data_IF_571970374478
#
_entry.id   IF_571970374478
#
_cell.length_a   1.000
_cell.length_b   1.000
_cell.length_c   1.000
_cell.angle_alpha   90.00
_cell.angle_beta   90.00
_cell.angle_gamma   90.00
#
_symmetry.space_group_name_H-M   'P 1'
#
loop_
_entity.id
_entity.type
_entity.pdbx_description
1 polymer ?
#
# COMPACT_ATOMS: atom_id res chain seq x y z
N UNK A 1 -16.45 15.10 -2.36
CA UNK A 1 -14.93 15.97 -2.62
C UNK A 1 -15.58 17.14 -3.18
N UNK A 2 -14.95 17.94 -2.36
CA UNK A 2 -15.52 19.76 -2.68
C UNK A 2 -14.95 20.11 -3.86
N UNK A 3 -15.89 20.62 -4.30
CA UNK A 3 -15.71 21.35 -6.18
C UNK A 3 -16.09 22.95 -6.06
N UNK A 4 -15.20 23.60 -6.38
CA UNK A 4 -15.83 24.97 -7.17
C UNK A 4 -15.86 25.07 -8.67
N UNK A 5 -16.54 26.04 -8.94
CA UNK A 5 -17.07 26.55 -10.12
C UNK A 5 -16.68 27.94 -10.41
N UNK A 6 -15.47 28.54 -10.95
CA UNK A 6 -15.46 30.02 -11.33
C UNK A 6 -16.12 30.26 -12.47
N UNK A 7 -17.13 30.66 -12.98
CA UNK A 7 -17.60 30.98 -14.43
C UNK A 7 -18.07 32.17 -14.61
N UNK A 8 -18.16 33.07 -15.62
CA UNK A 8 -18.79 34.29 -15.71
C UNK A 8 -20.11 34.39 -16.46
N UNK A 9 -20.43 33.34 -17.12
CA UNK A 9 -21.98 32.94 -18.04
C UNK A 9 -22.43 32.08 -16.91
N UNK A 10 -23.80 32.59 -16.42
CA UNK A 10 -24.58 32.03 -15.71
C UNK A 10 -24.94 30.51 -16.09
N UNK A 11 -25.43 30.84 -18.05
CA UNK A 11 -25.99 29.38 -18.36
C UNK A 11 -25.15 28.41 -18.62
N UNK A 12 -23.71 28.76 -18.57
CA UNK A 12 -22.37 27.84 -18.73
C UNK A 12 -22.46 26.78 -17.88
N UNK A 13 -22.43 27.85 -16.30
CA UNK A 13 -22.25 27.96 -14.77
C UNK A 13 -23.39 26.78 -14.27
N UNK A 14 -24.47 26.97 -14.69
CA UNK A 14 -26.04 26.26 -14.48
C UNK A 14 -25.48 24.25 -15.42
N UNK A 15 -24.98 24.58 -16.78
CA UNK A 15 -24.63 23.31 -17.27
C UNK A 15 -23.73 22.40 -16.55
N UNK A 16 -22.35 23.13 -16.12
CA UNK A 16 -21.64 22.70 -15.36
C UNK A 16 -22.27 21.77 -13.77
N UNK A 17 -22.91 23.05 -13.26
CA UNK A 17 -23.70 22.40 -12.12
C UNK A 17 -24.72 20.80 -12.18
N UNK A 18 -25.44 20.94 -13.16
CA UNK A 18 -26.48 20.02 -13.78
C UNK A 18 -25.22 18.86 -14.16
N UNK A 19 -24.58 18.68 -14.89
CA UNK A 19 -23.31 17.96 -14.84
C UNK A 19 -22.26 17.09 -13.89
N UNK A 20 -22.18 18.12 -12.83
CA UNK A 20 -21.73 17.51 -11.66
C UNK A 20 -22.38 16.42 -10.66
N UNK A 21 -23.68 16.91 -10.70
CA UNK A 21 -24.62 16.49 -9.82
C UNK A 21 -24.89 15.11 -10.16
N UNK A 22 -24.98 14.79 -12.11
CA UNK A 22 -25.33 13.35 -12.03
C UNK A 22 -23.98 12.05 -12.95
N UNK A 23 -22.49 12.88 -12.40
CA UNK A 23 -21.56 12.10 -11.99
C UNK A 23 -21.48 11.81 -10.59
N UNK A 24 -22.00 10.55 -10.93
CA UNK A 24 -21.97 9.32 -9.08
C UNK A 24 -20.58 9.63 -8.31
N UNK A 25 -20.03 10.62 -8.64
CA UNK A 25 -18.52 10.85 -8.09
C UNK A 25 -18.10 11.25 -6.77
N UNK A 26 -19.42 11.50 -5.99
CA UNK A 26 -19.24 12.03 -4.29
C UNK A 26 -18.99 13.79 -4.49
N UNK A 27 -19.12 14.80 -5.79
CA UNK A 27 -18.83 15.71 -5.89
C UNK A 27 -19.69 16.58 -5.20
N UNK A 28 -19.55 17.94 -4.26
CA UNK A 28 -20.09 18.28 -3.01
C UNK A 28 -19.51 20.00 -3.76
N UNK A 29 -20.72 20.95 -4.76
CA UNK A 29 -20.64 21.88 -4.99
C UNK A 29 -20.22 22.74 -4.05
N UNK A 30 -19.23 23.62 -3.17
CA UNK A 30 -19.16 24.34 -1.83
C UNK A 30 -19.10 25.51 -2.37
N UNK A 31 -19.07 26.19 -3.45
CA UNK A 31 -19.14 27.54 -3.93
C UNK A 31 -18.82 27.80 -4.95
N UNK A 32 -19.28 29.06 -5.82
CA UNK A 32 -19.07 29.27 -7.05
C UNK A 32 -18.74 30.46 -7.42
N UNK A 33 -17.78 31.44 -8.61
CA UNK A 33 -17.56 32.43 -8.38
C UNK A 33 -17.73 33.20 -9.99
N UNK A 34 -17.80 34.71 -10.13
CA UNK A 34 -18.20 35.02 -11.14
C UNK A 34 -17.05 35.86 -12.55
N UNK A 35 -15.72 36.25 -11.36
CA UNK A 35 -14.56 36.41 -11.86
C UNK A 35 -13.19 36.03 -11.05
N UNK A 36 -12.08 36.20 -11.31
CA UNK A 36 -10.63 35.67 -10.85
C UNK A 36 -10.42 36.12 -9.30
N UNK A 37 -10.49 37.28 -9.27
CA UNK A 37 -10.42 37.71 -7.75
C UNK A 37 -10.73 37.15 -6.86
N UNK A 38 -12.58 37.27 -7.29
CA UNK A 38 -13.45 36.61 -5.80
C UNK A 38 -13.43 34.84 -6.20
N UNK A 39 -12.65 34.34 -7.29
CA UNK A 39 -12.45 32.84 -7.51
C UNK A 39 -11.07 32.64 -6.45
N UNK A 40 -10.00 33.32 -6.81
CA UNK A 40 -8.86 33.04 -5.90
C UNK A 40 -9.21 33.39 -4.33
N UNK A 41 -10.16 34.62 -3.98
CA UNK A 41 -10.29 34.23 -2.14
C UNK A 41 -11.32 33.33 -2.37
N UNK A 42 -12.45 32.87 -2.75
CA UNK A 42 -13.23 31.66 -2.64
C UNK A 42 -12.37 30.40 -2.68
N UNK A 43 -11.49 30.14 -3.43
CA UNK A 43 -10.68 29.06 -3.38
C UNK A 43 -9.68 29.07 -2.21
N UNK A 44 -9.11 30.04 -1.66
CA UNK A 44 -8.38 30.32 -0.63
C UNK A 44 -8.51 30.11 0.79
N UNK A 45 -10.22 30.57 0.79
CA UNK A 45 -10.66 30.37 1.96
C UNK A 45 -11.62 29.10 2.06
N UNK A 46 -11.87 28.63 0.92
CA UNK A 46 -12.51 27.06 1.39
C UNK A 46 -11.58 25.76 1.03
N UNK A 47 -10.41 26.30 0.35
CA UNK A 47 -9.92 24.56 -0.04
C UNK A 47 -10.03 23.36 -0.60
N UNK A 48 -10.89 23.74 -1.74
CA UNK A 48 -11.38 22.93 -2.72
C UNK A 48 -10.39 21.74 -2.82
N UNK A 49 -11.16 20.68 -3.29
CA UNK A 49 -10.21 19.46 -3.66
C UNK A 49 -10.57 19.28 -5.28
N UNK A 50 -11.63 20.20 -5.83
CA UNK A 50 -11.53 20.53 -7.30
C UNK A 50 -11.86 21.63 -7.85
N UNK A 51 -11.47 22.69 -9.23
CA UNK A 51 -11.84 23.58 -9.69
C UNK A 51 -11.85 23.61 -10.87
N UNK A 52 -13.25 23.62 -11.17
CA UNK A 52 -13.99 24.05 -12.91
C UNK A 52 -13.52 25.60 -12.96
N UNK A 53 -12.83 26.17 -13.71
CA UNK A 53 -12.65 27.41 -14.47
C UNK A 53 -12.63 27.89 -15.43
N UNK A 54 -13.45 29.36 -15.88
CA UNK A 54 -12.52 29.77 -17.45
C UNK A 54 -11.64 30.61 -16.96
N UNK A 55 -10.81 30.63 -18.14
CA UNK A 55 -9.95 31.12 -19.30
C UNK A 55 -9.69 32.63 -18.41
N UNK A 56 -10.97 33.02 -19.47
CA UNK A 56 -11.81 34.15 -19.91
C UNK A 56 -12.52 35.05 -18.80
N UNK A 57 -11.72 34.86 -17.46
CA UNK A 57 -12.46 35.31 -16.39
C UNK A 57 -12.67 36.74 -16.40
N UNK A 58 -13.52 37.98 -15.58
CA UNK A 58 -12.81 39.60 -15.70
C UNK A 58 -12.27 39.42 -14.35
N UNK A 59 -11.38 40.97 -14.03
CA UNK A 59 -10.71 41.31 -13.22
C UNK A 59 -9.62 40.69 -13.00
N UNK A 60 -9.45 39.55 -13.23
CA UNK A 60 -8.36 38.43 -13.36
C UNK A 60 -8.39 36.92 -13.76
N UNK A 61 -7.33 37.16 -15.31
CA UNK A 61 -7.46 36.18 -15.68
C UNK A 61 -7.40 34.50 -14.71
N UNK A 62 -8.27 33.42 -15.52
CA UNK A 62 -8.18 32.14 -14.63
C UNK A 62 -6.59 31.65 -14.63
N UNK A 63 -5.87 31.44 -15.54
CA UNK A 63 -4.60 31.33 -15.85
C UNK A 63 -3.74 32.17 -14.75
N UNK A 64 -3.49 33.41 -14.79
CA UNK A 64 -3.00 33.96 -14.02
C UNK A 64 -3.33 33.80 -12.82
N UNK A 65 -4.80 33.51 -12.06
CA UNK A 65 -5.39 33.08 -10.94
C UNK A 65 -4.72 32.04 -10.56
N UNK A 66 -4.75 30.54 -11.16
CA UNK A 66 -4.11 29.40 -11.11
C UNK A 66 -2.83 29.28 -10.81
N UNK A 67 -2.10 30.17 -11.59
CA UNK A 67 -0.47 30.23 -11.21
C UNK A 67 -0.12 31.36 -9.52
N UNK A 68 -0.86 31.98 -9.16
CA UNK A 68 -0.69 32.10 -8.23
C UNK A 68 -0.70 31.70 -6.92
N UNK A 69 -2.15 30.68 -7.13
CA UNK A 69 -2.54 30.05 -6.13
C UNK A 69 -1.25 28.55 -6.33
N UNK A 70 -1.09 28.10 -7.38
CA UNK A 70 0.03 27.42 -7.60
C UNK A 70 1.06 27.79 -6.88
N UNK A 71 1.98 29.19 -6.79
CA UNK A 71 2.74 29.56 -6.24
C UNK A 71 2.82 29.89 -4.50
N UNK A 72 1.54 29.81 -4.23
CA UNK A 72 1.19 29.50 -2.41
C UNK A 72 0.74 28.20 -2.19
N UNK A 73 1.67 27.31 -3.53
CA UNK A 73 1.40 25.34 -2.90
C UNK A 73 -0.08 25.12 -2.64
N UNK A 74 -1.04 25.84 -3.06
CA UNK A 74 -2.37 25.04 -2.95
C UNK A 74 -2.57 23.80 -3.98
N UNK A 75 -2.84 22.76 -3.29
CA UNK A 75 -2.96 21.88 -3.64
C UNK A 75 -4.46 21.15 -4.45
N UNK A 76 -4.96 21.61 -5.50
CA UNK A 76 -6.02 21.00 -6.11
C UNK A 76 -6.00 20.41 -7.50
N UNK A 77 -6.76 19.63 -7.96
CA UNK A 77 -7.26 19.46 -9.47
C UNK A 77 -7.94 20.19 -10.13
N UNK A 78 -7.60 20.82 -11.35
CA UNK A 78 -8.46 21.79 -12.31
C UNK A 78 -8.58 21.27 -13.54
N UNK A 79 -10.02 21.37 -13.73
CA UNK A 79 -10.55 21.78 -14.87
C UNK A 79 -10.30 22.87 -15.63
N UNK A 80 -10.25 23.38 -16.71
CA UNK A 80 -10.02 24.50 -17.48
C UNK A 80 -10.47 24.82 -18.93
N UNK A 81 -11.52 25.60 -18.52
CA UNK A 81 -12.76 25.78 -19.78
C UNK A 81 -12.33 26.70 -20.85
N UNK A 82 -12.07 26.95 -22.17
CA UNK A 82 -11.39 27.60 -22.70
C UNK A 82 -12.83 27.94 -24.06
N UNK A 83 -12.58 29.28 -24.50
CA UNK A 83 -13.61 29.73 -25.39
C UNK A 83 -12.61 29.61 -26.63
N UNK A 84 -11.24 30.08 -26.49
CA UNK A 84 -10.40 30.28 -27.71
C UNK A 84 -9.69 29.07 -28.03
N UNK A 85 -9.43 28.96 -28.69
CA UNK A 85 -8.08 27.83 -29.50
C UNK A 85 -6.92 28.64 -29.24
N UNK A 86 -5.98 28.88 -28.55
CA UNK A 86 -5.08 29.30 -28.30
C UNK A 86 -3.93 28.85 -27.94
N UNK A 87 -3.00 28.05 -28.34
CA UNK A 87 -2.45 27.35 -27.88
C UNK A 87 -1.02 28.13 -26.51
N UNK A 88 -0.78 29.21 -26.63
CA UNK A 88 -0.35 29.64 -25.55
C UNK A 88 -0.79 29.22 -23.97
N UNK A 89 -2.02 29.34 -24.25
CA UNK A 89 -3.09 28.61 -23.08
C UNK A 89 -3.45 27.20 -22.84
N UNK A 90 -3.11 26.74 -23.67
CA UNK A 90 -2.43 25.12 -23.79
C UNK A 90 -1.28 24.49 -23.11
N UNK A 91 0.02 25.38 -23.68
CA UNK A 91 1.26 25.25 -22.84
C UNK A 91 1.28 25.86 -21.95
N UNK A 92 0.65 26.88 -21.27
CA UNK A 92 0.44 26.75 -19.71
C UNK A 92 -0.74 26.14 -19.04
N UNK A 93 -1.19 25.83 -19.64
CA UNK A 93 -2.39 24.70 -18.58
C UNK A 93 -1.16 23.39 -18.32
N UNK A 94 -0.51 23.25 -19.17
CA UNK A 94 0.32 21.92 -18.94
C UNK A 94 1.50 22.22 -18.06
N UNK A 95 2.07 23.36 -18.00
CA UNK A 95 3.00 24.15 -17.18
C UNK A 95 2.23 24.06 -15.87
N UNK A 96 1.16 24.41 -15.66
CA UNK A 96 0.59 24.34 -14.32
C UNK A 96 -0.22 23.20 -14.00
N UNK A 97 0.13 22.03 -14.63
CA UNK A 97 -0.70 20.90 -14.65
C UNK A 97 -2.11 20.47 -13.93
N UNK A 98 -2.47 21.19 -14.83
CA UNK A 98 -4.28 20.96 -15.41
C UNK A 98 -4.54 20.27 -15.53
N UNK A 99 -5.27 19.41 -14.70
CA UNK A 99 -5.66 18.12 -14.71
C UNK A 99 -6.56 17.03 -16.28
N UNK A 100 -7.36 19.01 -16.39
CA UNK A 100 -8.49 18.40 -18.03
C UNK A 100 -8.85 20.12 -18.84
N UNK A 101 -8.32 20.07 -19.90
CA UNK A 101 -8.58 21.03 -20.61
C UNK A 101 -9.80 20.95 -21.48
N UNK A 102 -10.78 21.69 -21.71
CA UNK A 102 -12.33 21.98 -22.12
C UNK A 102 -12.59 22.82 -23.59
N UNK A 103 -12.67 22.85 -24.50
CA UNK A 103 -13.04 23.63 -24.78
C UNK A 103 -14.73 23.86 -24.87
N UNK A 104 -14.62 25.61 -25.13
CA UNK A 104 -16.81 25.74 -25.53
C UNK A 104 -16.99 25.59 -26.59
N UNK A 105 -18.26 25.25 -26.79
CA UNK A 105 -19.24 24.47 -26.14
C UNK A 105 -18.76 23.51 -25.24
N UNK A 106 -19.36 23.44 -24.04
CA UNK A 106 -18.89 22.06 -23.06
C UNK A 106 -19.53 21.11 -23.65
N UNK A 107 -19.26 20.01 -24.11
CA UNK A 107 -20.06 18.72 -24.11
C UNK A 107 -20.05 18.11 -23.19
N UNK A 108 -21.18 17.62 -22.57
CA UNK A 108 -21.68 16.72 -21.88
C UNK A 108 -20.92 15.76 -20.87
N UNK A 109 -20.48 15.16 -22.09
CA UNK A 109 -19.88 13.80 -21.97
C UNK A 109 -18.64 13.56 -21.81
N UNK A 110 -18.01 14.98 -22.40
CA UNK A 110 -16.14 15.65 -22.50
C UNK A 110 -16.29 15.92 -21.08
N UNK A 111 -16.73 16.96 -20.41
CA UNK A 111 -16.94 16.89 -18.96
C UNK A 111 -16.73 15.78 -17.73
N UNK A 112 -18.09 14.95 -17.95
CA UNK A 112 -18.83 14.07 -17.35
C UNK A 112 -17.03 13.37 -17.52
N UNK A 113 -16.48 12.43 -18.73
CA UNK A 113 -15.29 11.58 -18.33
C UNK A 113 -13.95 12.35 -17.58
N UNK A 114 -13.85 13.56 -17.93
CA UNK A 114 -12.68 14.11 -16.88
C UNK A 114 -12.98 14.22 -15.73
N UNK A 115 -14.21 14.40 -15.46
CA UNK A 115 -14.52 14.35 -13.78
C UNK A 115 -14.61 13.03 -13.26
N UNK A 116 -14.68 11.81 -13.97
CA UNK A 116 -14.60 10.61 -13.65
C UNK A 116 -13.50 10.37 -13.53
N UNK A 117 -12.13 10.80 -14.42
CA UNK A 117 -11.01 10.35 -14.23
C UNK A 117 -10.40 11.11 -13.53
N UNK A 118 -10.61 12.54 -13.16
CA UNK A 118 -9.96 12.95 -12.03
C UNK A 118 -10.84 12.26 -10.38
N UNK A 119 -11.76 11.81 -10.73
CA UNK A 119 -12.54 11.32 -9.52
C UNK A 119 -11.40 10.06 -8.68
N UNK A 120 -11.33 9.01 -10.14
CA UNK A 120 -10.29 8.06 -9.89
C UNK A 120 -9.75 7.86 -9.82
N UNK A 121 -8.59 8.88 -10.52
CA UNK A 121 -7.30 9.36 -10.05
C UNK A 121 -7.02 9.95 -8.07
N UNK A 122 -8.07 10.78 -8.10
CA UNK A 122 -8.16 11.00 -6.45
C UNK A 122 -8.31 10.24 -5.43
N UNK A 123 -9.32 9.20 -5.83
CA UNK A 123 -9.92 8.17 -5.10
C UNK A 123 -8.33 7.58 -4.99
N UNK A 124 -7.78 6.77 -6.23
CA UNK A 124 -5.98 6.10 -5.89
C UNK A 124 -5.19 6.99 -5.22
N UNK A 125 -5.04 8.22 -5.39
CA UNK A 125 -4.22 8.98 -4.46
C UNK A 125 -4.54 8.65 -3.04
N UNK A 126 -5.71 8.92 -2.68
CA UNK A 126 -6.27 8.88 -1.48
C UNK A 126 -6.31 7.88 -0.77
N UNK A 127 -6.24 6.35 -1.34
CA UNK A 127 -6.66 4.69 -0.95
C UNK A 127 -5.08 5.02 -0.55
N UNK A 128 -3.64 4.77 -1.57
CA UNK A 128 -2.69 5.08 -1.45
C UNK A 128 -2.45 6.47 -0.20
N UNK A 129 -2.76 7.24 0.38
CA UNK A 129 -2.37 7.93 1.22
C UNK A 129 -2.97 7.65 2.73
N UNK A 130 -4.65 7.22 2.92
CA UNK A 130 -4.87 6.49 3.75
C UNK A 130 -4.85 5.45 4.32
N UNK A 131 -4.27 4.40 3.40
CA UNK A 131 -4.59 2.90 3.68
C UNK A 131 -2.97 2.77 3.75
N UNK A 132 -2.05 3.63 3.70
CA UNK A 132 -0.92 3.07 3.65
C UNK A 132 0.08 3.41 4.92
N UNK A 133 -0.81 2.43 5.78
CA UNK A 133 0.21 1.77 6.61
C UNK A 133 1.61 1.02 6.32
N UNK A 134 2.56 0.83 7.13
CA UNK A 134 3.74 -0.43 6.72
C UNK A 134 3.07 -1.46 6.48
N UNK A 135 2.14 -1.69 7.27
CA UNK A 135 1.42 -3.37 7.97
C UNK A 135 0.79 -3.48 5.81
N UNK A 136 -0.19 -2.85 5.48
CA UNK A 136 -0.43 -2.93 3.99
C UNK A 136 0.15 -3.11 2.99
N UNK A 137 1.35 -2.12 3.43
CA UNK A 137 2.72 -1.86 1.89
C UNK A 137 3.35 -3.55 2.08
N UNK A 138 3.66 -3.76 3.27
CA UNK A 138 4.33 -5.47 3.33
C UNK A 138 3.47 -6.35 3.11
N UNK A 139 2.35 -6.23 2.97
CA UNK A 139 1.19 -7.28 2.64
C UNK A 139 1.37 -7.25 1.25
N UNK A 140 1.35 -5.97 0.40
CA UNK A 140 1.30 -5.65 -0.96
C UNK A 140 2.50 -6.36 -1.70
N UNK A 141 3.34 -6.28 -1.01
CA UNK A 141 5.12 -7.15 -1.50
C UNK A 141 5.03 -8.15 -1.58
N UNK A 142 4.18 -8.96 -0.22
CA UNK A 142 4.22 -10.37 -0.13
C UNK A 142 3.04 -11.29 -0.90
N UNK A 143 2.25 -10.26 -1.83
CA UNK A 143 1.07 -10.68 -2.77
C UNK A 143 1.83 -10.09 -4.17
N UNK A 144 3.41 -9.71 -4.04
CA UNK A 144 3.60 -8.84 -5.39
C UNK A 144 2.86 -8.08 -6.21
N UNK A 145 2.16 -7.23 -5.80
CA UNK A 145 1.16 -6.00 -6.44
C UNK A 145 2.06 -4.61 -6.43
N UNK A 146 3.31 -5.01 -6.28
CA UNK A 146 4.17 -3.87 -6.44
C UNK A 146 5.06 -3.83 -7.55
N UNK A 147 5.07 -3.04 -8.49
CA UNK A 147 6.40 -3.25 -9.23
C UNK A 147 7.20 -1.88 -8.58
N UNK A 148 8.53 -1.66 -9.31
CA UNK A 148 9.22 -0.57 -8.95
C UNK A 148 8.78 0.94 -9.31
N UNK A 149 7.88 1.37 -9.10
CA UNK A 149 7.52 2.90 -9.80
C UNK A 149 7.92 3.55 -8.78
N UNK A 150 8.84 4.83 -9.40
CA UNK A 150 9.09 6.01 -8.39
C UNK A 150 8.32 6.78 -7.39
N UNK A 151 7.32 6.57 -8.27
CA UNK A 151 5.77 7.42 -7.22
C UNK A 151 6.10 6.03 -5.75
N UNK A 152 5.89 5.15 -6.02
CA UNK A 152 5.45 4.49 -4.73
C UNK A 152 6.50 4.67 -3.36
N UNK A 153 8.25 4.37 -3.87
CA UNK A 153 8.96 5.01 -3.48
C UNK A 153 9.06 6.51 -2.81
N UNK A 154 8.75 7.60 -3.50
CA UNK A 154 8.35 8.63 -3.00
C UNK A 154 7.30 8.69 -1.81
N UNK A 155 6.15 8.23 -1.93
CA UNK A 155 5.19 8.44 -0.84
C UNK A 155 6.20 7.20 0.81
N UNK A 156 6.97 6.37 0.24
CA UNK A 156 7.52 5.88 1.29
C UNK A 156 8.27 6.48 2.02
N UNK A 157 9.32 6.83 1.15
CA UNK A 157 10.00 7.62 1.85
C UNK A 157 9.85 9.03 2.74
N UNK A 158 8.84 9.45 1.69
CA UNK A 158 8.05 10.97 3.09
C UNK A 158 7.33 10.37 3.66
N UNK A 159 7.03 9.26 4.18
CA UNK A 159 6.38 8.69 5.31
C UNK A 159 6.50 7.54 6.31
N UNK A 160 7.76 7.43 5.38
CA UNK A 160 8.42 6.39 6.72
C UNK A 160 9.48 6.58 6.39
N UNK A 161 10.37 6.76 5.70
CA UNK A 161 12.06 7.08 5.28
C UNK A 161 12.55 5.85 5.09
N UNK A 162 12.13 4.74 3.93
CA UNK A 162 13.02 3.74 3.54
C UNK A 162 11.86 3.96 2.04
N UNK A 163 12.42 2.83 1.04
CA UNK A 163 11.94 2.11 -0.11
C UNK A 163 11.60 0.86 0.03
N UNK A 164 11.06 0.55 -0.90
CA UNK A 164 10.53 -0.69 -1.07
C UNK A 164 11.86 -1.75 -1.83
N UNK A 165 12.65 -1.20 -1.98
CA UNK A 165 13.78 -1.88 -2.55
C UNK A 165 14.92 -1.75 -1.61
N UNK A 166 14.78 -1.31 -0.33
CA UNK A 166 15.74 -1.59 0.93
C UNK A 166 15.46 -2.81 1.13
N UNK A 167 16.68 -3.34 1.63
CA UNK A 167 16.53 -4.72 1.89
C UNK A 167 15.91 -4.94 3.23
N UNK A 168 15.55 -5.85 3.85
CA UNK A 168 14.42 -6.29 4.89
C UNK A 168 14.52 -7.82 5.57
N UNK A 169 14.43 -8.09 6.65
CA UNK A 169 15.17 -9.39 7.48
C UNK A 169 13.22 -9.88 7.64
N UNK A 170 13.01 -11.28 7.13
CA UNK A 170 11.62 -11.67 7.60
C UNK A 170 11.89 -12.84 8.41
N UNK A 171 11.10 -12.82 9.44
CA UNK A 171 10.89 -14.37 10.59
C UNK A 171 9.42 -14.85 10.33
N UNK A 172 9.13 -16.14 10.41
CA UNK A 172 8.12 -16.98 10.02
C UNK A 172 8.07 -17.74 11.29
N UNK A 173 6.91 -17.38 11.89
CA UNK A 173 6.54 -18.24 13.16
C UNK A 173 5.20 -19.09 12.74
N UNK A 174 5.37 -20.60 12.96
CA UNK A 174 4.39 -21.21 12.41
C UNK A 174 4.15 -22.26 13.86
N UNK A 175 2.83 -22.63 14.15
CA UNK A 175 2.27 -22.87 15.28
C UNK A 175 1.78 -24.38 15.20
N UNK A 176 1.84 -24.91 13.73
CA UNK A 176 1.15 -26.10 13.66
C UNK A 176 -0.71 -25.72 13.87
N UNK A 177 -1.22 -26.88 14.25
CA UNK A 177 -2.27 -26.85 14.64
C UNK A 177 -3.31 -26.01 15.39
N UNK A 178 -2.25 -25.16 16.12
CA UNK A 178 -2.65 -24.36 17.38
C UNK A 178 -2.35 -22.93 16.81
N UNK A 179 -2.83 -22.52 15.49
CA UNK A 179 -2.09 -21.47 15.19
C UNK A 179 -3.31 -20.58 16.00
N UNK A 180 -4.76 -20.71 16.08
CA UNK A 180 -5.63 -20.10 16.26
C UNK A 180 -5.86 -19.66 18.25
N UNK A 181 -5.48 -20.66 18.81
CA UNK A 181 -5.06 -20.60 20.19
C UNK A 181 -3.78 -19.88 20.59
N UNK A 182 -2.99 -19.93 19.66
CA UNK A 182 -1.30 -19.21 20.12
C UNK A 182 -1.49 -17.90 19.68
N UNK A 183 -2.10 -17.69 18.36
CA UNK A 183 -1.96 -16.16 17.83
C UNK A 183 -2.00 -14.66 18.55
N UNK A 184 -3.04 -14.69 19.69
CA UNK A 184 -2.80 -13.42 20.19
C UNK A 184 -2.41 -13.27 21.24
N UNK A 185 -1.87 -14.65 21.74
CA UNK A 185 -0.68 -14.43 22.76
C UNK A 185 0.60 -14.37 22.39
N UNK A 186 0.75 -15.21 21.06
CA UNK A 186 1.85 -15.27 20.48
C UNK A 186 1.86 -13.43 19.79
N UNK A 187 1.48 -13.01 19.08
CA UNK A 187 1.22 -11.25 19.18
C UNK A 187 1.32 -10.36 20.44
N UNK A 188 0.48 -10.65 21.40
CA UNK A 188 0.89 -9.78 22.40
C UNK A 188 2.25 -9.97 22.58
N UNK A 189 3.29 -11.21 23.15
CA UNK A 189 4.40 -11.71 23.67
C UNK A 189 5.25 -10.63 22.76
N UNK A 190 5.38 -10.95 21.15
CA UNK A 190 6.21 -10.14 20.37
C UNK A 190 6.25 -9.13 20.71
N UNK A 191 5.14 -8.25 20.17
CA UNK A 191 4.79 -6.56 20.57
C UNK A 191 5.21 -6.35 21.94
N UNK A 192 5.08 -6.79 23.06
CA UNK A 192 6.21 -6.44 24.35
C UNK A 192 7.54 -6.71 23.98
N UNK A 193 7.99 -7.65 23.92
CA UNK A 193 9.49 -7.96 23.85
C UNK A 193 10.23 -6.94 22.91
N UNK A 194 9.37 -6.84 21.10
CA UNK A 194 10.02 -6.20 20.33
C UNK A 194 10.04 -4.71 20.89
N UNK A 195 8.56 -4.02 21.48
CA UNK A 195 8.76 -2.79 21.63
C UNK A 195 9.94 -2.18 22.19
N UNK A 196 10.94 -2.88 23.13
CA UNK A 196 12.05 -2.62 24.14
C UNK A 196 13.07 -2.41 23.36
N UNK A 197 13.00 -3.10 22.07
CA UNK A 197 14.28 -3.13 21.06
C UNK A 197 14.35 -1.61 20.35
N UNK A 198 15.14 -1.12 20.39
CA UNK A 198 15.45 0.47 19.69
C UNK A 198 16.68 0.01 18.44
N UNK A 199 16.91 -1.12 18.37
CA UNK A 199 17.96 -0.87 16.96
C UNK A 199 17.88 -1.35 15.67
N UNK A 200 16.20 -2.00 15.99
CA UNK A 200 15.25 -1.81 14.63
C UNK A 200 14.03 -1.57 14.62
N UNK A 201 13.45 -1.45 13.50
CA UNK A 201 11.95 -1.63 13.14
C UNK A 201 11.57 -2.74 12.80
N UNK A 202 10.30 -3.38 12.88
CA UNK A 202 9.45 -4.45 13.18
C UNK A 202 8.32 -4.25 12.65
N UNK A 203 7.34 -4.85 12.23
CA UNK A 203 5.98 -5.21 11.72
C UNK A 203 5.89 -6.53 11.65
N UNK A 204 4.34 -6.73 12.62
CA UNK A 204 3.95 -7.86 12.80
C UNK A 204 2.63 -8.23 12.18
N UNK A 205 2.97 -9.38 11.27
CA UNK A 205 1.93 -9.56 10.36
C UNK A 205 0.96 -10.93 10.13
N UNK A 206 -0.01 -11.37 11.77
CA UNK A 206 -0.52 -12.66 11.74
C UNK A 206 -1.66 -12.60 10.84
N UNK A 207 -1.18 -13.76 9.70
CA UNK A 207 -1.59 -13.61 7.97
C UNK A 207 -2.60 -15.38 8.72
N UNK A 208 -3.74 -14.98 8.81
CA UNK A 208 -4.56 -16.19 8.79
C UNK A 208 -4.94 -17.67 7.69
N UNK A 209 -4.67 -16.75 6.71
CA UNK A 209 -4.71 -17.49 5.03
C UNK A 209 -3.53 -18.45 5.18
N UNK A 210 -2.29 -18.26 5.76
CA UNK A 210 -1.26 -19.06 6.41
C UNK A 210 -1.36 -19.69 7.02
N UNK A 211 -1.95 -19.13 8.56
CA UNK A 211 -1.72 -19.59 9.24
C UNK A 211 -0.66 -19.51 10.27
N UNK A 212 -0.01 -18.28 10.12
CA UNK A 212 1.43 -18.03 10.16
C UNK A 212 1.74 -16.47 10.62
N UNK A 213 2.47 -16.11 11.72
CA UNK A 213 2.89 -14.81 11.86
C UNK A 213 4.32 -14.56 11.24
N UNK A 214 4.24 -13.81 10.53
CA UNK A 214 5.32 -13.20 9.94
C UNK A 214 5.66 -11.24 10.45
N UNK A 215 7.31 -11.85 10.56
CA UNK A 215 7.83 -10.36 11.74
C UNK A 215 8.69 -10.22 10.49
N UNK A 216 8.65 -8.85 10.20
CA UNK A 216 9.33 -8.51 9.23
C UNK A 216 10.34 -7.29 9.87
N UNK A 217 11.60 -6.78 9.68
CA UNK A 217 12.45 -6.30 10.16
C UNK A 217 13.05 -4.90 8.93
N UNK A 218 12.58 -3.86 9.37
CA UNK A 218 13.28 -3.10 8.01
C UNK A 218 13.75 -2.12 8.89
N UNK A 219 14.81 -1.06 8.37
CA UNK A 219 15.74 0.11 8.53
C UNK A 219 16.55 -0.36 9.16
N UNK A 220 17.23 -1.33 9.21
CA UNK A 220 18.33 -1.47 9.65
C UNK A 220 19.83 -2.04 9.11
N UNK A 221 20.19 -1.56 9.12
CA UNK A 221 21.74 -2.53 8.46
C UNK A 221 22.38 -3.98 9.19
N UNK A 222 21.56 -4.41 10.51
CA UNK A 222 22.59 -4.90 11.20
C UNK A 222 21.49 -6.50 11.61
N UNK A 223 21.24 -7.29 10.18
CA UNK A 223 19.97 -7.88 10.53
C UNK A 223 21.02 -9.12 11.44
N UNK A 224 22.23 -9.39 11.38
CA UNK A 224 22.41 -10.09 12.60
C UNK A 224 22.75 -10.25 13.85
N UNK A 225 21.95 -9.40 14.28
CA UNK A 225 21.74 -8.69 15.81
C UNK A 225 20.35 -9.30 15.82
N UNK A 226 19.25 -8.90 14.45
CA UNK A 226 18.05 -9.32 14.36
C UNK A 226 17.59 -10.83 14.66
N UNK A 227 18.46 -11.65 14.03
CA UNK A 227 18.34 -12.95 13.63
C UNK A 227 19.06 -13.37 15.15
N UNK A 228 20.02 -13.10 15.62
CA UNK A 228 20.43 -13.50 17.19
C UNK A 228 19.58 -13.34 18.71
N UNK A 229 19.15 -11.66 18.10
CA UNK A 229 18.05 -11.88 19.49
C UNK A 229 16.24 -12.79 19.22
N UNK A 230 16.59 -13.05 18.33
CA UNK A 230 15.07 -13.62 18.10
C UNK A 230 15.11 -15.13 18.57
N UNK A 231 16.85 -15.58 17.95
CA UNK A 231 17.24 -17.44 18.49
C UNK A 231 17.47 -17.17 20.13
N UNK A 232 18.09 -15.75 21.20
CA UNK A 232 18.17 -15.94 22.18
C UNK A 232 17.12 -15.85 23.39
N UNK A 233 15.77 -14.81 22.62
CA UNK A 233 15.45 -14.34 23.42
C UNK A 233 13.74 -14.71 22.73
N UNK A 234 13.21 -14.24 21.77
CA UNK A 234 11.81 -14.45 21.30
C UNK A 234 11.66 -16.11 21.24
N UNK A 235 12.29 -16.96 20.43
CA UNK A 235 12.05 -18.05 20.30
C UNK A 235 12.03 -19.02 21.62
N UNK A 236 12.77 -18.90 22.65
CA UNK A 236 12.80 -19.19 24.00
C UNK A 236 11.17 -19.24 24.60
N UNK A 237 11.30 -17.26 24.65
CA UNK A 237 10.40 -17.08 25.31
C UNK A 237 8.80 -17.43 24.63
N UNK A 238 8.50 -17.82 23.32
CA UNK A 238 7.19 -18.14 22.84
C UNK A 238 7.40 -19.39 23.05
N UNK A 239 8.50 -20.17 23.29
CA UNK A 239 8.08 -21.81 23.53
C UNK A 239 7.78 -21.88 24.92
N UNK A 240 8.18 -21.27 25.98
CA UNK A 240 7.80 -21.60 27.18
C UNK A 240 6.43 -20.92 27.50
N UNK A 241 6.20 -20.21 26.87
CA UNK A 241 4.58 -19.45 27.53
C UNK A 241 3.09 -19.86 26.13
N UNK A 242 3.91 -20.42 25.37
CA UNK A 242 2.76 -21.00 24.25
C UNK A 242 2.80 -22.54 24.51
N UNK A 243 1.36 -23.19 24.25
CA UNK A 243 1.08 -24.52 23.89
C UNK A 243 1.55 -24.85 22.74
N UNK A 244 2.44 -25.93 22.75
CA UNK A 244 2.97 -26.80 21.18
C UNK A 244 3.80 -26.22 20.57
N UNK A 245 4.17 -26.71 18.95
CA UNK A 245 5.72 -26.54 18.73
C UNK A 245 5.74 -24.78 17.76
N UNK A 246 6.42 -24.40 18.65
CA UNK A 246 7.65 -23.09 17.36
C UNK A 246 8.04 -23.47 16.61
N UNK A 247 7.87 -22.89 15.20
CA UNK A 247 8.88 -23.18 14.21
C UNK A 247 9.30 -21.72 13.95
N UNK A 248 10.71 -21.35 13.74
CA UNK A 248 10.93 -19.98 13.40
C UNK A 248 11.78 -20.23 11.75
N UNK A 249 11.37 -19.58 11.01
CA UNK A 249 12.52 -19.46 9.76
C UNK A 249 12.82 -18.20 9.71
N UNK A 250 14.18 -17.72 9.38
CA UNK A 250 14.63 -16.97 9.28
C UNK A 250 15.51 -16.32 7.80
N UNK A 251 14.91 -15.44 7.13
CA UNK A 251 15.40 -15.40 5.71
C UNK A 251 16.04 -13.30 5.55
N UNK A 252 17.14 -13.47 5.05
CA UNK A 252 17.11 -11.60 4.60
C UNK A 252 16.70 -11.73 3.39
N UNK A 253 15.98 -10.80 2.96
CA UNK A 253 15.70 -10.55 1.77
C UNK A 253 16.33 -8.52 1.11
N UNK A 254 17.46 -9.00 0.01
CA UNK A 254 17.82 -7.78 -0.68
C UNK A 254 16.74 -6.56 -1.06
N UNK A 255 15.58 -6.95 -1.73
CA UNK A 255 14.84 -5.89 -1.66
C UNK A 255 13.17 -6.49 -1.26
N UNK A 256 12.43 -5.34 -0.46
CA UNK A 256 11.38 -5.79 0.03
C UNK A 256 10.05 -5.93 -0.47
N UNK A 257 9.99 -5.20 -2.07
CA UNK A 257 9.22 -6.05 -2.80
C UNK A 257 9.30 -7.40 -3.21
N UNK A 258 10.81 -8.03 -3.33
CA UNK A 258 10.61 -9.48 -3.31
C UNK A 258 10.46 -10.43 -2.40
N UNK A 259 9.70 -9.81 -1.44
CA UNK A 259 8.83 -11.07 -0.39
C UNK A 259 8.03 -11.96 -1.07
N UNK A 260 7.22 -11.37 -2.23
CA UNK A 260 6.27 -12.57 -2.83
C UNK A 260 7.03 -13.73 -3.08
N UNK A 261 8.40 -13.64 -3.52
CA UNK A 261 8.99 -15.12 -4.23
C UNK A 261 9.30 -16.23 -3.23
N UNK A 262 9.51 -15.52 -1.68
CA UNK A 262 9.72 -16.37 -0.63
C UNK A 262 8.12 -17.33 -0.63
N UNK A 263 7.30 -16.81 -0.66
CA UNK A 263 5.98 -17.64 -0.48
C UNK A 263 6.59 -18.75 -0.90
N UNK A 264 7.08 -19.45 -1.96
CA UNK A 264 7.00 -20.20 -2.80
C UNK A 264 8.15 -21.62 -1.77
N UNK A 265 8.98 -20.72 -1.29
CA UNK A 265 10.20 -21.29 -0.78
C UNK A 265 10.10 -21.66 0.60
N UNK A 266 9.20 -20.98 1.21
CA UNK A 266 8.99 -21.14 3.42
C UNK A 266 8.44 -22.91 3.35
N UNK A 267 7.78 -23.31 2.28
CA UNK A 267 7.63 -24.55 2.92
C UNK A 267 9.15 -25.26 2.80
N UNK A 268 9.90 -24.95 2.04
CA UNK A 268 10.65 -26.31 1.93
C UNK A 268 11.73 -26.11 3.36
N UNK A 269 12.13 -24.82 3.49
CA UNK A 269 12.64 -24.25 4.91
C UNK A 269 12.07 -24.63 6.06
N UNK A 270 10.72 -25.13 5.95
CA UNK A 270 10.18 -25.62 7.34
C UNK A 270 10.85 -27.10 7.28
N UNK A 271 10.41 -28.16 6.40
CA UNK A 271 10.54 -29.31 6.64
C UNK A 271 11.94 -29.80 6.96
N UNK A 272 13.16 -28.69 7.49
CA UNK A 272 13.94 -28.80 8.31
C UNK A 272 13.97 -28.94 9.50
N UNK A 273 12.66 -28.29 10.10
CA UNK A 273 12.60 -28.51 11.29
C UNK A 273 12.00 -30.59 12.11
N UNK A 274 12.19 -31.10 11.00
CA UNK A 274 12.20 -32.38 11.15
C UNK A 274 13.28 -32.98 12.05
N UNK A 275 14.54 -32.09 11.06
CA UNK A 275 15.54 -32.56 11.52
C UNK A 275 16.41 -32.03 12.70
N UNK A 276 16.30 -30.56 12.68
CA UNK A 276 17.00 -29.48 13.62
C UNK A 276 16.02 -29.65 15.20
N UNK A 277 15.09 -30.27 15.07
CA UNK A 277 14.19 -30.26 16.54
C UNK A 277 13.29 -29.25 16.46
N UNK A 278 12.71 -29.07 18.22
CA UNK A 278 11.47 -27.73 18.04
C UNK A 278 12.11 -26.78 18.43
N UNK A 279 11.91 -25.33 18.46
CA UNK A 279 12.38 -24.33 19.11
C UNK A 279 13.63 -23.83 18.85
N UNK A 280 14.02 -24.34 17.36
CA UNK A 280 15.12 -23.41 16.98
C UNK A 280 15.16 -22.56 15.83
N UNK A 281 15.84 -21.56 15.50
CA UNK A 281 15.99 -20.73 14.67
C UNK A 281 16.58 -21.32 12.90
N UNK A 282 15.27 -21.70 11.97
CA UNK A 282 15.77 -22.36 10.82
C UNK A 282 16.64 -21.29 9.82
N UNK A 283 17.95 -21.21 9.29
CA UNK A 283 18.35 -19.64 9.04
C UNK A 283 19.25 -20.73 7.61
N UNK A 284 19.46 -19.69 6.68
CA UNK A 284 20.27 -20.73 5.51
C UNK A 284 21.85 -21.04 5.97
N UNK A 285 22.01 -20.10 6.84
CA UNK A 285 23.54 -20.53 7.51
C UNK A 285 23.40 -21.58 8.44
N UNK A 286 22.52 -21.34 9.14
CA UNK A 286 22.37 -22.73 10.51
C UNK A 286 21.96 -24.53 8.95
N UNK A 287 21.92 -23.75 7.87
CA UNK A 287 21.13 -25.87 7.73
C UNK A 287 22.46 -25.50 6.24
N UNK A 288 23.12 -24.57 5.66
CA UNK A 288 24.50 -24.58 5.18
C UNK A 288 25.33 -25.53 5.38
N UNK A 289 25.87 -26.37 4.29
CA UNK A 289 26.72 -27.78 4.51
C UNK A 289 26.02 -28.87 5.47
N UNK A 290 24.69 -29.16 5.64
CA UNK A 290 24.17 -30.35 6.08
C UNK A 290 23.60 -30.43 4.68
N UNK A 291 23.45 -31.92 4.26
CA UNK A 291 22.75 -32.99 3.67
C UNK A 291 21.44 -33.44 4.62
N UNK A 292 20.43 -32.61 3.59
CA UNK A 292 19.17 -33.65 4.06
C UNK A 292 19.39 -35.15 4.10
N UNK A 293 19.72 -36.06 4.49
CA UNK A 293 19.62 -37.28 4.96
C UNK A 293 17.99 -37.38 5.50
N UNK A 294 17.20 -37.34 4.37
CA UNK A 294 16.00 -38.23 4.41
C UNK A 294 16.28 -39.17 4.15
N UNK A 295 15.89 -39.73 5.63
CA UNK A 295 16.33 -41.38 5.91
C UNK A 295 14.74 -41.56 5.25
N UNK A 296 14.50 -42.23 4.47
CA UNK A 296 13.12 -43.19 4.51
C UNK A 296 12.25 -43.06 5.86
N UNK A 297 11.73 -42.23 6.35
CA UNK A 297 10.79 -42.51 6.95
C UNK A 297 10.57 -43.76 7.06
N UNK A 298 10.39 -44.87 7.97
CA UNK A 298 9.48 -46.09 7.51
C UNK A 298 8.61 -45.54 8.74
N UNK A 299 7.47 -45.11 8.08
CA UNK A 299 5.93 -45.07 8.74
C UNK A 299 5.08 -46.57 8.97
N UNK A 300 4.83 -46.63 10.31
CA UNK A 300 4.19 -47.15 10.68
C UNK A 300 2.94 -47.86 9.69
N UNK A 301 2.77 -49.13 8.90
CA UNK A 301 1.72 -49.07 7.46
C UNK A 301 0.60 -48.31 7.96
N UNK A 302 0.20 -48.30 9.17
CA UNK A 302 -1.61 -47.71 9.59
C UNK A 302 -1.13 -46.27 8.69
N UNK A 303 0.34 -46.18 9.20
CA UNK A 303 0.40 -44.08 9.03
C UNK A 303 0.36 -43.76 7.51
N UNK A 304 0.98 -44.86 6.65
CA UNK A 304 0.95 -45.04 5.01
C UNK A 304 0.14 -44.92 4.85
N UNK A 305 -1.05 -45.92 5.29
CA UNK A 305 -3.19 -46.04 4.46
C UNK A 305 -3.38 -44.79 5.23
N UNK A 306 -3.26 -44.16 6.03
CA UNK A 306 -4.01 -42.54 6.30
C UNK A 306 -3.71 -41.71 5.46
N UNK A 307 -2.32 -41.63 5.42
CA UNK A 307 -1.41 -40.58 4.56
C UNK A 307 -1.65 -40.54 2.52
N UNK A 308 -1.65 -42.10 2.24
CA UNK A 308 -2.95 -42.09 1.16
C UNK A 308 -3.92 -41.84 0.69
N UNK A 309 -4.77 -42.55 1.97
CA UNK A 309 -6.55 -41.96 2.00
C UNK A 309 -6.57 -40.45 2.00
N UNK A 310 -5.86 -39.84 2.68
CA UNK A 310 -5.87 -37.91 2.63
C UNK A 310 -5.17 -37.41 1.52
N UNK A 311 -4.22 -37.99 0.70
CA UNK A 311 -3.67 -38.01 -0.79
C UNK A 311 -4.91 -38.14 -1.96
N UNK A 312 -5.13 -39.22 -1.74
CA UNK A 312 -6.81 -39.55 -2.18
C UNK A 312 -7.94 -38.33 -2.44
N UNK A 313 -8.34 -38.01 -1.17
CA UNK A 313 -9.50 -37.07 -0.91
C UNK A 313 -9.05 -35.96 -1.95
N UNK A 314 -7.49 -35.66 -2.25
CA UNK A 314 -7.07 -34.11 -2.69
C UNK A 314 -7.32 -34.17 -4.28
N UNK A 315 -7.46 -35.13 -4.90
CA UNK A 315 -7.55 -35.35 -6.53
C UNK A 315 -8.72 -35.80 -6.71
N UNK A 316 -9.89 -36.05 -6.02
CA UNK A 316 -11.11 -36.33 -6.48
C UNK A 316 -12.46 -35.13 -6.21
N UNK A 317 -11.59 -34.11 -6.77
CA UNK A 317 -12.94 -33.26 -7.07
C UNK A 317 -12.49 -32.75 -8.65
N UNK A 318 -13.55 -32.55 -9.33
CA UNK A 318 -13.79 -31.96 -10.91
C UNK A 318 -13.18 -30.25 -11.24
#
# INVERSE_FOLDING_TARGET
>A
MRAVIIEKDEKILQQIQSILQKVDSGYELVGTAVNGQSGYELISALRPNLVIMDIELPRMNGMSMLKKLRAEAFDFKVVVLSGTENFQYAKQAIELSVDGYIMKPIRPLELKRALMQICEKMRNEYWLNASFTVENLLIGCMNGQYQPENKLNEITVRNYGFTVEDSCGMFILWFGEDFEKNKAEAVHLLKRSLQKENKFRVCILPLEVWQEIFVIVYQTAEFEMAEQYFQENIIPMLCSNLNGDVVCVWKRIDHMMDLWQYRTKIPLLRQWNLTLGRGVLISEKGIAGRELELLPLKYPAELELRARDCTCLLYTSP
#
